data_IF_994850247061
#
_entry.id   IF_994850247061
#
_cell.length_a   1.000
_cell.length_b   1.000
_cell.length_c   1.000
_cell.angle_alpha   90.00
_cell.angle_beta   90.00
_cell.angle_gamma   90.00
#
_symmetry.space_group_name_H-M   'P 1'
#
loop_
_entity.id
_entity.type
_entity.pdbx_description
1 polymer ?
#
# COMPACT_ATOMS: atom_id res chain seq x y z
N UNK A 1 -5.88 -7.89 -40.62
CA UNK A 1 -4.67 -7.71 -39.97
C UNK A 1 -5.71 -6.68 -38.72
N UNK A 2 -5.97 -7.64 -37.71
CA UNK A 2 -6.54 -6.89 -36.59
C UNK A 2 -5.62 -7.47 -35.63
N UNK A 3 -4.22 -6.58 -35.44
CA UNK A 3 -3.49 -6.53 -34.50
C UNK A 3 -4.23 -6.49 -32.82
N UNK A 4 -4.08 -7.09 -32.44
CA UNK A 4 -5.15 -6.83 -31.31
C UNK A 4 -4.70 -5.33 -30.51
N UNK A 5 -5.98 -4.43 -30.50
CA UNK A 5 -5.47 -3.60 -29.87
C UNK A 5 -5.23 -3.37 -28.49
N UNK A 6 -4.03 -3.05 -27.47
CA UNK A 6 -4.09 -2.90 -26.22
C UNK A 6 -5.07 -1.79 -26.00
N UNK A 7 -5.69 -2.10 -24.73
CA UNK A 7 -6.94 -1.05 -24.93
C UNK A 7 -5.95 -0.26 -23.38
N UNK A 8 -5.54 1.37 -23.73
CA UNK A 8 -4.84 1.57 -22.59
C UNK A 8 -6.39 2.87 -21.93
N UNK A 9 -6.68 2.78 -20.22
CA UNK A 9 -7.40 3.40 -20.18
C UNK A 9 -6.64 4.35 -18.88
N UNK A 10 -6.69 5.49 -18.66
CA UNK A 10 -5.97 6.38 -17.75
C UNK A 10 -6.62 7.68 -17.31
N UNK A 11 -6.60 7.20 -15.62
CA UNK A 11 -7.12 8.35 -14.31
C UNK A 11 -6.37 8.41 -13.13
N UNK A 12 -6.57 9.76 -13.46
CA UNK A 12 -6.56 9.77 -12.36
C UNK A 12 -6.83 9.91 -11.23
N UNK A 13 -6.32 9.33 -9.65
CA UNK A 13 -7.19 8.90 -8.78
C UNK A 13 -6.55 8.87 -7.28
N UNK A 14 -7.75 9.73 -6.39
CA UNK A 14 -6.47 9.78 -4.68
C UNK A 14 -6.46 8.24 -4.49
N UNK A 15 -5.32 8.25 -3.31
CA UNK A 15 -5.39 7.10 -2.69
C UNK A 15 -6.39 5.87 -2.67
N UNK A 16 -6.93 6.86 -1.49
CA UNK A 16 -8.61 6.18 -1.42
C UNK A 16 -9.26 5.55 -2.05
N UNK A 17 -9.11 5.90 -3.39
CA UNK A 17 -10.41 5.22 -4.46
C UNK A 17 -9.41 3.81 -5.59
N UNK A 18 -8.36 4.17 -5.04
CA UNK A 18 -7.04 3.02 -5.45
C UNK A 18 -7.29 1.56 -5.02
N UNK A 19 -7.38 1.70 -3.35
CA UNK A 19 -7.16 0.97 -2.20
C UNK A 19 -8.95 0.73 -1.66
N UNK A 20 -9.92 -0.33 -3.04
CA UNK A 20 -11.32 -0.30 -2.91
C UNK A 20 -11.65 -1.31 -3.19
N UNK A 21 -12.51 -1.76 -3.22
CA UNK A 21 -13.05 -3.17 -3.68
C UNK A 21 -13.07 -3.37 -5.70
N UNK A 22 -12.70 -1.87 -5.93
CA UNK A 22 -12.66 -1.95 -7.35
C UNK A 22 -11.19 -2.81 -7.85
N UNK A 23 -9.79 -2.28 -7.22
CA UNK A 23 -8.99 -2.72 -7.33
C UNK A 23 -7.94 -3.98 -6.65
N UNK A 24 -8.55 -5.21 -6.94
CA UNK A 24 -7.69 -6.66 -6.07
C UNK A 24 -6.37 -6.39 -7.38
N UNK A 25 -5.42 -5.82 -6.72
CA UNK A 25 -3.68 -5.58 -6.46
C UNK A 25 -3.16 -6.77 -6.25
N UNK A 26 -2.28 -7.24 -7.41
CA UNK A 26 -1.16 -8.58 -7.01
C UNK A 26 0.21 -8.32 -8.02
N UNK A 27 1.33 -8.04 -7.32
CA UNK A 27 2.93 -8.10 -8.09
C UNK A 27 2.86 -9.23 -8.84
N UNK A 28 3.28 -9.31 -9.82
CA UNK A 28 3.85 -10.90 -10.57
C UNK A 28 5.32 -11.12 -9.82
N UNK A 29 5.23 -12.65 -9.91
CA UNK A 29 6.51 -13.01 -9.61
C UNK A 29 7.98 -12.76 -10.46
N UNK A 30 7.54 -12.10 -11.73
CA UNK A 30 8.56 -11.54 -12.76
C UNK A 30 9.03 -10.19 -12.09
N UNK A 31 8.28 -9.50 -11.41
CA UNK A 31 8.71 -8.31 -11.08
C UNK A 31 9.42 -8.06 -10.32
N UNK A 32 10.45 -7.02 -9.71
CA UNK A 32 11.28 -7.07 -8.71
C UNK A 32 10.86 -6.82 -7.36
N UNK A 33 11.28 -7.16 -6.46
CA UNK A 33 11.20 -7.52 -4.92
C UNK A 33 11.06 -5.63 -4.53
N UNK A 34 10.64 -6.04 -3.48
CA UNK A 34 10.85 -4.71 -2.82
C UNK A 34 12.74 -4.05 -2.15
N UNK A 35 12.93 -2.97 -2.88
CA UNK A 35 14.20 -2.55 -2.69
C UNK A 35 14.60 -1.69 -2.00
N UNK A 36 12.61 -0.81 -1.54
CA UNK A 36 13.08 0.80 -1.12
C UNK A 36 13.87 -0.03 0.40
N UNK A 37 14.53 1.28 0.60
CA UNK A 37 15.62 1.67 1.95
C UNK A 37 14.51 2.60 3.00
N UNK A 38 14.81 2.47 3.86
CA UNK A 38 14.68 3.43 5.19
C UNK A 38 14.28 4.81 4.55
N UNK A 39 15.79 5.44 4.52
CA UNK A 39 15.51 6.63 3.53
C UNK A 39 14.77 6.96 2.46
N UNK A 40 14.42 6.06 1.49
CA UNK A 40 13.17 6.08 0.48
C UNK A 40 11.84 6.81 1.39
N UNK A 41 11.71 5.58 2.48
CA UNK A 41 10.04 5.41 2.82
C UNK A 41 9.95 6.68 3.70
N UNK A 42 10.82 7.51 4.53
CA UNK A 42 10.89 8.37 5.19
C UNK A 42 11.51 9.42 4.88
N UNK A 43 11.60 9.85 3.14
CA UNK A 43 11.59 10.70 2.54
C UNK A 43 9.84 10.92 1.94
N UNK A 44 9.53 10.16 1.89
CA UNK A 44 7.90 10.07 0.96
C UNK A 44 7.35 10.80 2.25
N UNK A 45 7.54 9.87 3.55
CA UNK A 45 6.69 10.55 4.87
C UNK A 45 6.55 12.36 4.88
N UNK A 46 8.35 12.63 5.08
CA UNK A 46 8.31 13.66 4.95
C UNK A 46 7.70 15.14 4.06
N UNK A 47 7.58 14.14 2.75
CA UNK A 47 7.23 15.44 1.82
C UNK A 47 6.08 15.14 2.28
N UNK A 48 5.08 14.19 2.27
CA UNK A 48 3.62 14.03 2.84
C UNK A 48 3.38 14.87 3.83
N UNK A 49 4.17 15.24 4.78
CA UNK A 49 3.74 15.48 6.12
C UNK A 49 4.15 17.48 5.43
N UNK A 50 4.99 17.56 4.73
CA UNK A 50 5.34 19.34 4.49
C UNK A 50 3.73 19.79 3.12
N UNK A 51 3.33 18.48 1.86
CA UNK A 51 2.44 18.78 2.06
C UNK A 51 0.92 18.71 2.29
N UNK A 52 0.97 17.86 3.83
CA UNK A 52 -0.43 18.14 4.28
C UNK A 52 -0.61 19.44 4.67
N UNK A 53 0.86 20.32 4.81
CA UNK A 53 0.41 21.50 5.51
C UNK A 53 -0.72 22.62 4.58
N UNK A 54 -0.69 22.25 2.82
CA UNK A 54 -1.23 22.96 2.12
C UNK A 54 -2.55 22.44 1.82
N UNK A 55 -3.82 21.88 2.56
CA UNK A 55 -4.37 20.28 2.26
C UNK A 55 -4.89 20.50 0.79
N UNK A 56 -5.20 21.88 0.43
CA UNK A 56 -6.20 22.12 -0.71
C UNK A 56 -5.31 21.48 -1.84
N UNK A 57 -3.97 21.62 -1.52
CA UNK A 57 -3.57 21.21 -2.67
C UNK A 57 -3.08 19.74 -3.13
N UNK A 58 -3.35 19.05 -3.76
CA UNK A 58 -3.07 17.81 -4.02
C UNK A 58 -1.38 17.09 -4.27
N UNK A 59 -0.87 16.28 -3.93
CA UNK A 59 0.48 15.76 -3.95
C UNK A 59 0.17 14.84 -5.19
N UNK A 60 1.05 14.97 -6.23
CA UNK A 60 0.93 13.92 -7.05
C UNK A 60 2.57 13.11 -6.87
N UNK A 61 1.87 11.80 -6.56
CA UNK A 61 3.09 10.37 -6.28
C UNK A 61 3.52 9.98 -7.36
N UNK A 62 3.15 9.74 -8.20
CA UNK A 62 3.23 9.07 -10.01
C UNK A 62 2.16 8.15 -9.96
N UNK A 63 2.80 7.37 -11.44
CA UNK A 63 2.20 6.94 -11.97
C UNK A 63 1.90 5.13 -11.67
N UNK A 64 0.72 4.12 -11.62
CA UNK A 64 0.69 2.59 -12.01
C UNK A 64 0.64 2.24 -13.21
N UNK A 65 1.25 0.87 -13.20
CA UNK A 65 0.52 0.55 -15.01
C UNK A 65 0.24 -0.75 -14.17
N UNK A 66 -1.25 -0.98 -14.73
CA UNK A 66 -1.66 -2.34 -14.64
C UNK A 66 -2.21 -3.42 -15.80
N UNK A 67 -2.33 -4.21 -15.44
CA UNK A 67 -2.62 -5.19 -16.58
C UNK A 67 -4.11 -5.66 -15.77
N UNK A 68 -4.94 -5.73 -16.80
CA UNK A 68 -6.44 -6.26 -15.94
C UNK A 68 -6.26 -7.71 -16.20
N UNK A 69 -6.75 -8.78 -15.50
CA UNK A 69 -6.82 -10.41 -15.13
C UNK A 69 -8.31 -10.49 -15.17
N UNK A 70 -9.14 -9.52 -14.59
CA UNK A 70 -10.18 -9.88 -14.52
C UNK A 70 -11.76 -8.47 -13.94
N UNK A 71 -12.29 -8.55 -13.71
CA UNK A 71 -13.20 -7.85 -13.37
C UNK A 71 -12.34 -6.34 -12.74
N UNK A 72 -12.01 -7.38 -11.16
CA UNK A 72 -11.58 -6.65 -10.43
C UNK A 72 -10.37 -6.83 -10.04
N UNK A 73 -9.67 -7.89 -10.50
CA UNK A 73 -8.47 -7.94 -10.59
C UNK A 73 -6.84 -7.65 -11.61
N UNK A 74 -6.25 -7.57 -11.02
CA UNK A 74 -5.12 -5.95 -11.79
C UNK A 74 -3.74 -7.08 -11.42
N UNK A 75 -3.03 -7.10 -12.32
CA UNK A 75 -1.55 -7.16 -11.85
C UNK A 75 -0.62 -5.97 -11.96
N UNK A 76 0.06 -5.15 -11.04
CA UNK A 76 0.91 -4.13 -11.02
C UNK A 76 2.26 -4.57 -11.85
N UNK A 77 2.33 -3.92 -12.77
CA UNK A 77 3.37 -3.70 -13.72
C UNK A 77 4.26 -3.12 -13.51
N UNK A 78 4.01 -1.45 -12.68
CA UNK A 78 4.59 -0.48 -12.37
C UNK A 78 4.22 -0.02 -11.06
N UNK A 79 4.80 0.51 -10.27
CA UNK A 79 4.18 0.95 -9.02
C UNK A 79 4.35 0.15 -7.85
N UNK A 80 4.62 -0.86 -8.08
CA UNK A 80 5.02 -1.43 -6.71
C UNK A 80 5.56 -1.35 -5.57
N UNK A 81 7.04 -0.44 -5.73
CA UNK A 81 7.40 0.02 -5.07
C UNK A 81 6.65 0.94 -3.73
N UNK A 82 6.24 1.67 -4.50
CA UNK A 82 4.86 2.78 -3.87
C UNK A 82 3.87 2.40 -2.73
N UNK A 83 3.32 1.39 -3.56
CA UNK A 83 1.98 0.64 -3.43
C UNK A 83 2.36 -0.23 -1.92
N UNK A 84 3.83 -0.82 -2.01
CA UNK A 84 4.38 -1.87 -0.89
C UNK A 84 4.63 -0.69 0.33
N UNK A 85 5.15 0.59 -0.06
CA UNK A 85 5.60 1.30 1.06
C UNK A 85 4.08 2.66 1.40
N UNK A 86 3.00 2.48 0.75
CA UNK A 86 2.19 3.55 1.30
C UNK A 86 1.13 2.48 2.52
N UNK A 87 1.36 0.80 1.75
CA UNK A 87 0.48 -0.37 2.86
C UNK A 87 1.35 0.35 4.06
N UNK A 88 2.94 -0.05 4.15
CA UNK A 88 3.41 0.12 5.15
C UNK A 88 3.29 1.14 5.83
N UNK A 89 2.82 2.43 5.39
CA UNK A 89 2.73 3.55 6.20
C UNK A 89 1.25 3.90 6.78
N UNK A 90 0.22 3.44 6.06
CA UNK A 90 -0.71 2.62 6.66
C UNK A 90 -0.98 2.07 7.60
N UNK A 91 -0.76 0.95 7.51
CA UNK A 91 -0.36 0.31 8.65
C UNK A 91 0.34 0.70 10.01
N UNK A 92 1.28 1.54 9.89
CA UNK A 92 1.97 1.87 10.91
C UNK A 92 0.75 2.93 11.50
N UNK A 93 0.12 3.72 10.74
CA UNK A 93 -0.98 4.45 11.17
C UNK A 93 -2.12 4.02 12.32
N UNK A 94 -2.16 2.79 11.39
CA UNK A 94 -3.30 1.97 12.05
C UNK A 94 -2.94 1.16 13.47
N UNK A 95 -1.45 0.93 13.71
CA UNK A 95 -1.43 0.60 14.80
C UNK A 95 -1.55 1.07 15.94
N UNK A 96 -0.69 2.75 15.44
CA UNK A 96 -0.64 4.14 16.23
C UNK A 96 -2.01 4.24 16.64
N UNK A 97 -2.75 4.13 15.91
CA UNK A 97 -4.49 4.58 16.37
C UNK A 97 -5.00 3.81 17.65
N UNK A 98 -5.66 5.06 18.45
CA UNK A 98 -6.36 4.63 19.65
C UNK A 98 -8.11 4.34 19.32
N UNK A 99 -8.89 5.45 18.49
CA UNK A 99 -10.22 5.24 18.32
C UNK A 99 -10.11 4.32 17.03
N UNK A 100 -11.18 3.26 17.72
CA UNK A 100 -11.92 2.39 16.99
C UNK A 100 -12.35 2.49 15.33
N UNK A 101 -12.89 3.46 15.06
CA UNK A 101 -13.66 3.69 13.83
C UNK A 101 -12.08 4.23 13.00
N UNK A 102 -11.47 5.12 13.70
CA UNK A 102 -10.03 5.31 12.30
C UNK A 102 -9.25 3.91 12.29
N UNK A 103 -9.08 3.67 13.51
CA UNK A 103 -8.34 1.92 13.33
C UNK A 103 -9.10 0.88 12.21
N UNK A 104 -10.87 0.83 12.38
CA UNK A 104 -11.57 -0.18 11.40
C UNK A 104 -11.28 1.00 9.45
N UNK A 105 -11.75 2.07 9.60
CA UNK A 105 -11.28 2.58 8.55
C UNK A 105 -9.32 2.70 7.75
N UNK A 106 -8.76 2.68 8.75
CA UNK A 106 -7.28 2.50 8.01
C UNK A 106 -7.13 0.98 7.79
N UNK A 107 -7.20 0.24 8.22
CA UNK A 107 -7.44 -1.25 8.51
C UNK A 107 -7.89 -1.38 7.05
N UNK A 108 -9.24 -0.79 6.21
CA UNK A 108 -9.71 -1.08 5.27
C UNK A 108 -9.50 -0.82 3.79
N UNK A 109 -8.32 -0.19 4.38
CA UNK A 109 -7.35 0.80 2.48
C UNK A 109 -6.56 -0.46 2.47
N UNK A 110 -6.38 -1.45 3.22
CA UNK A 110 -5.22 -2.42 3.25
C UNK A 110 -5.46 -3.98 3.48
N UNK A 111 -6.87 -4.12 4.04
CA UNK A 111 -7.40 -5.30 3.68
C UNK A 111 -8.93 -5.15 3.42
N UNK A 112 -9.32 -5.66 2.47
CA UNK A 112 -10.35 -5.85 2.07
C UNK A 112 -11.46 -6.59 3.07
N UNK A 113 -12.43 -5.90 4.01
CA UNK A 113 -13.09 -6.78 4.69
C UNK A 113 -13.95 -7.92 4.52
N UNK A 114 -13.47 -9.10 4.97
CA UNK A 114 -14.47 -10.29 5.10
C UNK A 114 -15.94 -9.95 5.80
N UNK A 115 -17.16 -10.81 5.22
CA UNK A 115 -17.89 -10.56 5.83
C UNK A 115 -18.65 -12.22 6.15
N UNK A 116 -18.31 -12.37 7.73
CA UNK A 116 -18.46 -14.35 8.23
C UNK A 116 -20.03 -14.51 8.38
N UNK A 117 -21.13 -13.50 8.47
CA UNK A 117 -22.63 -13.94 7.64
C UNK A 117 -22.48 -14.35 6.59
N UNK A 118 -21.95 -13.63 5.52
CA UNK A 118 -21.88 -14.23 3.87
C UNK A 118 -20.56 -15.31 3.40
N UNK A 119 -20.03 -15.95 4.81
CA UNK A 119 -18.29 -16.86 4.40
C UNK A 119 -17.65 -16.13 3.56
N UNK A 120 -17.80 -14.68 3.33
CA UNK A 120 -16.35 -14.34 2.95
C UNK A 120 -15.43 -14.00 3.49
N UNK A 121 -14.11 -14.27 3.42
CA UNK A 121 -12.93 -14.31 3.85
C UNK A 121 -12.17 -13.11 3.90
N UNK A 122 -12.05 -12.41 4.64
CA UNK A 122 -10.80 -11.00 4.37
C UNK A 122 -9.64 -11.06 3.36
N UNK A 123 -9.71 -10.37 2.80
CA UNK A 123 -8.51 -10.58 1.38
C UNK A 123 -7.21 -9.50 1.46
N UNK A 124 -6.08 -9.22 1.54
CA UNK A 124 -5.33 -8.12 1.25
C UNK A 124 -5.90 -7.22 -0.14
N UNK A 125 -5.48 -6.40 0.13
CA UNK A 125 -6.12 -5.30 -1.21
C UNK A 125 -4.61 -5.95 -2.78
N UNK A 126 -3.43 -5.64 -1.78
CA UNK A 126 -2.04 -5.73 -2.32
C UNK A 126 -1.60 -6.92 -2.16
N UNK A 127 -1.28 -7.82 -3.06
CA UNK A 127 -0.63 -9.27 -2.63
C UNK A 127 0.72 -9.18 -3.62
N UNK A 128 1.85 -9.00 -2.52
CA UNK A 128 3.39 -9.21 -3.25
C UNK A 128 3.43 -10.97 -3.49
N UNK A 129 4.22 -10.40 -4.81
CA UNK A 129 4.98 -11.76 -5.10
C UNK A 129 5.05 -13.13 -4.28
N UNK A 130 4.73 -13.84 -4.64
CA UNK A 130 4.57 -15.68 -3.93
C UNK A 130 5.80 -15.54 -2.82
N UNK A 131 6.71 -15.52 -2.90
CA UNK A 131 7.91 -15.45 -2.13
C UNK A 131 7.68 -14.60 -0.42
N UNK A 132 7.18 -13.49 -0.86
CA UNK A 132 7.04 -12.61 0.11
C UNK A 132 5.76 -11.99 0.72
N UNK A 133 4.74 -12.82 -0.01
CA UNK A 133 2.96 -12.73 -0.05
C UNK A 133 2.61 -13.05 1.67
N UNK A 134 2.76 -13.77 1.85
CA UNK A 134 2.52 -14.81 3.07
C UNK A 134 3.15 -13.95 4.19
N UNK A 135 4.39 -13.44 4.01
CA UNK A 135 4.94 -13.03 5.22
C UNK A 135 4.97 -10.78 5.58
N UNK A 136 4.29 -10.57 4.14
CA UNK A 136 3.58 -9.30 3.91
C UNK A 136 2.33 -9.34 4.72
N UNK A 137 1.36 -10.14 4.57
CA UNK A 137 0.04 -10.15 4.39
C UNK A 137 0.20 -10.78 6.44
N UNK A 138 0.57 -11.54 6.81
CA UNK A 138 0.90 -12.13 8.07
C UNK A 138 0.84 -10.73 9.46
N UNK A 139 2.37 -9.78 8.90
CA UNK A 139 3.17 -9.33 9.86
C UNK A 139 2.73 -7.80 9.73
N UNK A 140 2.38 -7.24 8.36
CA UNK A 140 2.12 -5.53 8.26
C UNK A 140 0.37 -5.81 7.68
N UNK A 141 0.13 -6.41 6.85
CA UNK A 141 -1.34 -6.36 6.70
C UNK A 141 -2.43 -6.73 7.22
N UNK A 142 -2.08 -7.73 8.11
CA UNK A 142 -2.99 -8.19 9.12
C UNK A 142 -2.76 -7.56 10.75
N UNK A 143 -1.44 -6.42 10.82
CA UNK A 143 -1.51 -6.21 11.83
C UNK A 143 -0.73 -6.87 12.85
N UNK A 144 0.58 -7.33 13.00
CA UNK A 144 0.90 -7.95 13.62
C UNK A 144 2.52 -7.28 13.45
N UNK A 145 2.70 -5.88 13.93
CA UNK A 145 4.04 -5.07 13.97
C UNK A 145 4.89 -5.40 15.31
N UNK A 146 4.58 -5.92 16.39
CA UNK A 146 4.90 -6.32 17.54
C UNK A 146 5.59 -7.22 16.96
N UNK A 147 4.78 -7.86 16.86
CA UNK A 147 6.25 -9.47 16.25
C UNK A 147 7.05 -9.37 14.69
N UNK A 148 6.47 -8.23 14.12
CA UNK A 148 7.87 -8.04 12.63
C UNK A 148 8.69 -7.02 13.96
N UNK A 149 8.69 -6.03 14.57
CA UNK A 149 9.64 -5.70 15.02
C UNK A 149 10.30 -6.43 15.95
N UNK A 150 10.45 -7.66 16.67
CA UNK A 150 11.40 -8.47 17.56
C UNK A 150 11.50 -9.62 16.40
N UNK A 151 11.79 -9.64 15.10
CA UNK A 151 11.88 -10.57 14.04
C UNK A 151 13.55 -10.15 14.12
N UNK A 152 14.75 -11.01 13.92
CA UNK A 152 16.38 -10.91 13.10
C UNK A 152 16.02 -10.82 11.86
N UNK A 153 17.51 -10.89 11.46
CA UNK A 153 17.77 -10.96 9.78
C UNK A 153 17.75 -12.55 9.91
N UNK A 154 17.76 -13.15 10.72
CA UNK A 154 18.01 -14.70 10.30
C UNK A 154 16.64 -15.01 9.97
N UNK A 155 15.46 -14.67 10.77
CA UNK A 155 13.90 -15.08 10.19
C UNK A 155 13.41 -14.95 8.95
N UNK A 156 14.30 -14.03 8.18
CA UNK A 156 13.91 -13.60 6.99
C UNK A 156 14.31 -14.18 5.92
N UNK A 157 13.45 -14.87 4.78
CA UNK A 157 13.74 -15.64 3.45
C UNK A 157 14.52 -14.64 2.67
N UNK A 158 14.11 -13.07 2.69
CA UNK A 158 14.62 -12.40 1.30
C UNK A 158 15.22 -11.20 1.70
N UNK A 159 15.87 -10.51 0.89
CA UNK A 159 16.28 -9.23 1.31
C UNK A 159 14.89 -8.39 1.46
N UNK A 160 13.92 -8.44 0.98
CA UNK A 160 12.77 -7.92 0.61
C UNK A 160 11.97 -7.83 1.95
N UNK A 161 11.71 -9.05 2.80
CA UNK A 161 11.86 -8.89 4.26
C UNK A 161 12.21 -8.15 4.61
N UNK A 162 13.77 -8.38 5.16
CA UNK A 162 14.51 -7.47 5.59
C UNK A 162 13.98 -6.00 5.27
N UNK A 163 13.71 -5.04 4.18
CA UNK A 163 13.51 -4.11 3.56
C UNK A 163 12.32 -3.58 4.45
N UNK A 164 11.71 -4.42 3.85
CA UNK A 164 9.61 -4.44 4.71
C UNK A 164 10.14 -4.23 6.50
N UNK A 165 10.91 -4.87 6.96
CA UNK A 165 11.25 -5.06 8.86
C UNK A 165 11.57 -3.42 9.06
N UNK A 166 12.49 -3.47 8.10
CA UNK A 166 13.18 -1.79 8.59
C UNK A 166 12.57 -0.80 8.17
N UNK A 167 11.80 -0.74 6.95
CA UNK A 167 11.04 0.32 6.60
C UNK A 167 9.90 0.13 7.55
N UNK A 168 9.17 -0.14 8.24
CA UNK A 168 7.95 -0.39 9.07
C UNK A 168 8.38 -0.24 10.07
N UNK A 169 9.66 -0.29 10.74
CA UNK A 169 9.96 0.27 12.00
C UNK A 169 10.51 1.86 11.96
N UNK A 170 10.85 2.10 10.58
CA UNK A 170 11.19 3.86 10.66
C UNK A 170 10.17 4.37 10.35
N UNK A 171 8.97 4.00 9.36
CA UNK A 171 7.59 4.66 9.24
C UNK A 171 6.70 4.75 10.40
N UNK A 172 6.94 3.44 11.33
CA UNK A 172 6.18 3.58 12.66
C UNK A 172 6.91 4.66 13.97
N UNK A 173 8.11 4.74 13.81
CA UNK A 173 9.20 5.69 14.43
C UNK A 173 8.74 7.14 14.31
N UNK A 174 8.58 6.98 12.92
CA UNK A 174 8.29 8.76 12.46
C UNK A 174 6.94 9.25 12.80
N UNK A 175 6.08 8.81 12.45
CA UNK A 175 4.84 8.49 12.44
C UNK A 175 4.40 8.66 14.15
N UNK A 176 5.17 8.18 15.09
CA UNK A 176 4.94 8.05 16.65
C UNK A 176 5.24 9.65 17.01
N UNK A 177 6.26 9.71 16.21
CA UNK A 177 6.74 11.40 16.58
C UNK A 177 5.52 12.44 16.13
N UNK A 178 4.23 12.29 15.87
CA UNK A 178 3.26 12.89 15.86
C UNK A 178 2.47 12.81 16.47
N UNK A 179 1.35 14.30 17.14
CA UNK A 179 0.56 13.75 18.26
C UNK A 179 -0.77 13.24 17.46
N UNK A 180 -1.99 13.21 17.55
CA UNK A 180 -3.20 12.01 17.59
C UNK A 180 -3.46 12.91 15.94
N UNK A 181 -3.51 14.60 16.45
CA UNK A 181 -5.00 15.29 15.51
C UNK A 181 -3.51 15.63 14.26
N UNK A 182 -1.89 15.39 14.14
CA UNK A 182 -1.06 15.23 13.38
C UNK A 182 -1.35 14.35 12.49
N UNK A 183 -1.60 13.02 13.10
CA UNK A 183 -1.58 11.75 12.32
C UNK A 183 -3.27 11.90 11.94
N UNK A 184 -4.14 12.47 12.05
CA UNK A 184 -5.24 12.31 11.63
C UNK A 184 -5.24 13.12 10.17
N UNK A 185 -4.26 14.33 10.59
CA UNK A 185 -4.13 14.98 9.40
C UNK A 185 -3.92 14.32 8.07
N UNK A 186 -2.41 13.81 8.97
CA UNK A 186 -1.72 13.06 7.55
C UNK A 186 -2.34 11.79 7.20
N UNK A 187 -3.27 11.19 8.00
CA UNK A 187 -4.09 9.91 7.26
C UNK A 187 -4.97 10.67 6.47
N UNK A 188 -5.92 11.56 6.93
CA UNK A 188 -6.92 12.24 5.63
C UNK A 188 -5.89 13.01 4.66
N UNK A 189 -5.19 13.10 4.64
CA UNK A 189 -4.68 14.33 2.72
C UNK A 189 -3.90 12.79 2.14
N UNK A 190 -2.79 11.56 2.57
CA UNK A 190 -3.29 10.75 2.41
C UNK A 190 -4.00 10.48 1.37
N UNK A 191 -5.11 9.55 2.24
CA UNK A 191 -6.34 9.03 1.73
C UNK A 191 -6.56 9.87 0.38
N UNK A 192 -7.05 11.48 0.85
CA UNK A 192 -7.83 12.11 0.24
C UNK A 192 -7.26 13.06 -1.01
N UNK A 193 -5.70 13.44 -0.98
CA UNK A 193 -5.29 14.56 -1.57
C UNK A 193 -3.85 13.82 -2.49
N UNK A 194 -3.16 12.67 -1.91
CA UNK A 194 -2.34 11.95 -2.54
C UNK A 194 -2.96 11.30 -3.86
N UNK A 195 -2.73 11.80 -5.21
CA UNK A 195 -2.96 11.16 -6.27
C UNK A 195 -1.92 10.42 -6.92
N UNK A 196 -2.41 9.20 -7.87
CA UNK A 196 -2.07 8.38 -8.78
C UNK A 196 -2.40 8.37 -9.90
N UNK A 197 -1.58 8.30 -11.15
CA UNK A 197 -2.58 8.58 -12.65
C UNK A 197 -2.10 6.83 -12.93
N UNK A 198 -3.12 6.51 -13.04
CA UNK A 198 -4.07 4.95 -13.43
C UNK A 198 -3.44 4.52 -14.60
N UNK A 199 -2.67 3.72 -15.21
CA UNK A 199 -2.46 3.59 -16.73
C UNK A 199 -3.28 2.08 -16.74
N UNK A 200 -4.03 1.27 -17.29
CA UNK A 200 -4.72 0.41 -17.07
C UNK A 200 -4.99 -0.35 -18.44
N UNK A 201 -4.44 -1.75 -18.81
CA UNK A 201 -3.91 -2.13 -20.15
C UNK A 201 -4.60 -3.53 -20.25
N UNK A 202 -5.47 -4.24 -20.88
CA UNK A 202 -6.12 -5.54 -20.69
C UNK A 202 -5.24 -6.37 -21.33
N UNK A 203 -4.29 -5.73 -21.91
CA UNK A 203 -2.89 -6.55 -22.96
C UNK A 203 -1.64 -6.49 -22.46
N UNK A 204 -0.75 -7.17 -22.49
CA UNK A 204 0.79 -6.86 -22.77
C UNK A 204 1.59 -7.19 -23.90
N UNK A 205 0.97 -7.99 -24.76
CA UNK A 205 1.55 -8.36 -25.98
C UNK A 205 2.30 -7.33 -26.54
#
# INVERSE_FOLDING_TARGET
>A
NHQGRTFLAEDEKPLGKVFTPDYQLSVPSFQRAYIWKPENILQLISDLEEACKSPETPYFLGSLILVREGDTSFSVIDGQQRLVSLSIIIAALRDLEHDEEWMRLLDALIVEPGDKLRGITSQPRLTLRERDAAFFREYVQEGNLEALFDMNDEDCSSNAQRNIIANTKQAYDALAQLDEEERHRFASYLVNSVTLVIVTTDDLD
#
